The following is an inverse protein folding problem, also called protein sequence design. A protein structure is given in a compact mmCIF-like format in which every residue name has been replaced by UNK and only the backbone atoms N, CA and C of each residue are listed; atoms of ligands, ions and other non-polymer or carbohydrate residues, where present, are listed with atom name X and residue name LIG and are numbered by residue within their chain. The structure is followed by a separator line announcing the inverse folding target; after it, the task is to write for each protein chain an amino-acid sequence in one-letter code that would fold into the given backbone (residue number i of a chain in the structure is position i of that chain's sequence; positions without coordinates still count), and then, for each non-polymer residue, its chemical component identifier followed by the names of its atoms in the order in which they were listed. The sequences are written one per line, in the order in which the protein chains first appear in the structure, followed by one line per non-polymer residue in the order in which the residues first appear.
data_IF_755077530129
#
_entry.id   IF_755077530129
#
_cell.length_a   1.000
_cell.length_b   1.000
_cell.length_c   1.000
_cell.angle_alpha   90.00
_cell.angle_beta   90.00
_cell.angle_gamma   90.00
#
_symmetry.space_group_name_H-M   'P 1'
#
loop_
_entity.id
_entity.type
_entity.pdbx_description
1 polymer ?
#
# COMPACT_ATOMS: atom_id res chain seq x y z
N UNK A 1 -11.94 -7.52 3.84
CA UNK A 1 -10.55 -8.54 3.11
C UNK A 1 -10.70 -9.49 4.42
N UNK A 2 -10.29 -11.21 3.83
CA UNK A 2 -9.68 -11.74 4.95
C UNK A 2 -8.56 -11.53 5.04
N UNK A 3 -7.82 -12.61 6.76
CA UNK A 3 -6.89 -12.07 7.38
C UNK A 3 -5.31 -12.02 6.68
N UNK A 4 -5.45 -12.85 5.64
CA UNK A 4 -4.18 -13.10 4.61
C UNK A 4 -4.30 -12.67 3.29
N UNK A 5 -5.22 -11.48 3.20
CA UNK A 5 -5.49 -10.55 1.97
C UNK A 5 -4.64 -9.64 2.33
N UNK A 6 -3.72 -9.29 1.05
CA UNK A 6 -2.99 -7.93 1.13
C UNK A 6 -3.04 -7.01 0.54
N UNK A 7 -2.86 -5.31 0.50
CA UNK A 7 -2.67 -4.47 -0.28
C UNK A 7 -2.27 -3.49 -0.78
N UNK A 8 -2.35 -2.94 -1.98
CA UNK A 8 -1.63 -1.81 -1.97
C UNK A 8 -1.98 -0.91 -2.68
N UNK A 9 -1.63 0.84 -2.41
CA UNK A 9 -2.03 1.84 -2.65
C UNK A 9 -1.25 3.15 -2.92
N UNK A 10 -1.86 4.15 -3.78
CA UNK A 10 -1.27 5.48 -3.97
C UNK A 10 -1.32 6.33 -2.57
N UNK A 11 -0.58 7.52 -2.65
CA UNK A 11 -0.28 8.69 -1.55
C UNK A 11 -1.94 8.74 -0.58
N UNK A 12 -3.02 8.45 -1.44
CA UNK A 12 -3.85 8.86 -0.19
C UNK A 12 -4.44 7.33 0.66
N UNK A 13 -3.91 7.35 1.76
CA UNK A 13 -3.43 5.95 2.28
C UNK A 13 -3.54 5.72 3.56
N UNK A 14 -4.08 7.03 4.48
CA UNK A 14 -4.03 6.93 6.10
C UNK A 14 -5.53 6.14 6.69
N UNK A 15 -6.11 6.03 5.92
CA UNK A 15 -7.32 5.10 6.43
C UNK A 15 -6.97 3.67 6.12
N UNK A 16 -6.50 3.38 5.43
CA UNK A 16 -5.97 1.99 4.45
C UNK A 16 -5.02 1.92 5.30
N UNK A 17 -4.21 2.13 6.11
CA UNK A 17 -3.01 1.65 6.47
C UNK A 17 -3.81 1.63 8.00
N UNK A 18 -4.93 2.31 8.56
CA UNK A 18 -5.65 2.11 9.79
C UNK A 18 -6.26 0.67 9.61
N UNK A 19 -6.97 0.46 8.80
CA UNK A 19 -7.74 -1.07 8.41
C UNK A 19 -6.61 -1.84 8.14
N UNK A 20 -5.58 -1.61 7.96
CA UNK A 20 -4.68 -2.31 7.93
C UNK A 20 -3.33 -2.79 8.90
N UNK A 21 -3.74 -2.26 9.76
CA UNK A 21 -3.26 -2.56 11.02
C UNK A 21 -2.86 -1.37 11.76
N UNK A 22 -2.27 -0.82 11.07
CA UNK A 22 -1.72 0.73 12.18
C UNK A 22 -2.72 1.42 12.68
N UNK A 23 -1.86 1.82 13.75
CA UNK A 23 -2.91 2.80 14.63
C UNK A 23 -3.03 3.91 14.65
N UNK A 24 -3.73 4.61 14.70
CA UNK A 24 -4.37 6.24 14.79
C UNK A 24 -2.90 6.92 15.06
N UNK A 25 -2.95 6.50 16.30
CA UNK A 25 -1.25 7.03 17.17
C UNK A 25 -0.04 7.05 16.18
N UNK A 26 -0.12 5.83 15.52
CA UNK A 26 1.01 5.88 15.03
C UNK A 26 0.92 6.29 13.54
N UNK A 27 0.33 6.30 13.33
CA UNK A 27 -0.58 7.04 11.93
C UNK A 27 -0.43 8.87 11.97
N UNK A 28 -0.96 9.31 12.94
CA UNK A 28 -0.62 10.85 13.68
C UNK A 28 0.93 11.34 13.89
N UNK A 29 1.46 10.20 14.10
CA UNK A 29 2.93 10.41 14.91
C UNK A 29 3.51 10.77 13.47
N UNK A 30 3.71 9.64 12.24
CA UNK A 30 4.32 9.60 11.14
C UNK A 30 4.10 11.13 10.45
N UNK A 31 2.49 11.33 10.51
CA UNK A 31 2.23 12.75 9.99
C UNK A 31 2.56 13.94 10.65
N UNK A 32 3.44 14.10 11.89
CA UNK A 32 3.80 14.98 12.65
C UNK A 32 5.67 14.51 12.47
N UNK A 33 6.24 13.84 11.97
CA UNK A 33 7.20 13.75 11.76
C UNK A 33 7.88 12.94 13.05
N UNK A 34 7.41 11.99 13.99
CA UNK A 34 7.94 11.82 15.68
C UNK A 34 8.29 10.27 15.23
N UNK A 35 9.41 10.38 16.05
CA UNK A 35 9.84 8.70 16.41
C UNK A 35 8.84 7.65 16.50
N UNK A 36 8.00 7.87 17.32
CA UNK A 36 6.46 6.92 17.28
C UNK A 36 5.60 6.69 16.00
N UNK A 37 5.91 7.10 15.14
CA UNK A 37 5.40 7.16 13.85
C UNK A 37 5.64 5.56 13.04
N UNK A 38 4.90 4.75 12.41
CA UNK A 38 4.73 3.70 11.88
C UNK A 38 6.18 3.61 11.40
N UNK A 39 6.89 4.78 10.04
CA UNK A 39 7.89 4.78 9.55
C UNK A 39 8.91 5.70 10.58
N UNK A 40 8.70 5.66 11.89
CA UNK A 40 10.28 6.40 12.52
C UNK A 40 9.74 7.79 12.34
N UNK A 41 8.86 8.89 11.35
CA UNK A 41 9.03 10.32 11.03
C UNK A 41 10.01 10.23 9.85
N UNK A 42 10.22 9.14 9.01
CA UNK A 42 10.71 9.24 7.89
C UNK A 42 10.20 8.81 6.43
N UNK A 43 8.70 8.29 6.57
CA UNK A 43 7.72 8.49 5.54
C UNK A 43 7.00 9.42 5.35
N UNK A 44 6.44 10.23 6.04
CA UNK A 44 5.65 10.92 6.34
C UNK A 44 4.21 10.42 5.91
N UNK A 45 3.28 11.20 5.45
CA UNK A 45 1.84 11.29 4.92
C UNK A 45 1.77 9.88 3.96
N UNK A 46 2.93 9.80 3.02
CA UNK A 46 2.50 9.49 1.72
C UNK A 46 3.67 7.56 1.82
N UNK A 47 4.59 7.33 3.08
CA UNK A 47 4.90 6.22 2.82
C UNK A 47 4.61 6.13 4.15
N UNK A 48 3.81 5.00 4.31
CA UNK A 48 3.09 3.73 5.22
C UNK A 48 2.89 2.76 5.25
N UNK A 49 3.34 1.83 5.75
CA UNK A 49 3.13 0.20 5.38
C UNK A 49 3.01 -0.51 7.13
N UNK A 50 2.43 -1.66 6.30
CA UNK A 50 2.15 -2.33 7.67
C UNK A 50 2.09 -3.94 6.94
N UNK A 51 2.20 -5.10 7.89
CA UNK A 51 2.72 -6.58 7.35
C UNK A 51 1.66 -6.69 6.55
N UNK A 52 0.54 -5.92 6.06
CA UNK A 52 -0.80 -6.19 5.00
C UNK A 52 -0.77 -5.17 4.12
N UNK A 53 -0.17 -3.83 4.09
CA UNK A 53 -0.16 -2.50 3.02
C UNK A 53 1.20 -2.53 3.15
N UNK A 54 1.02 -2.47 1.65
CA UNK A 54 2.73 -2.50 0.80
C UNK A 54 3.19 -1.26 0.85
N UNK A 55 2.45 -0.55 1.03
CA UNK A 55 3.17 1.44 1.10
C UNK A 55 1.59 1.86 0.55
N UNK A 56 1.18 3.56 0.68
CA UNK A 56 1.73 4.25 -0.09
C UNK A 56 2.73 4.82 -0.74
N UNK A 57 2.05 5.35 -1.83
CA UNK A 57 2.49 5.11 -3.08
C UNK A 57 3.12 6.31 -4.23
N UNK A 58 3.69 7.31 -3.62
CA UNK A 58 4.22 8.89 -4.05
C UNK A 58 3.98 9.13 -5.62
N UNK A 59 4.18 7.77 -6.55
CA UNK A 59 4.80 8.06 -8.05
C UNK A 59 3.46 7.42 -8.69
N UNK A 60 2.68 8.17 -9.24
CA UNK A 60 1.04 8.26 -9.89
C UNK A 60 1.13 6.51 -10.91
N UNK A 61 0.54 5.24 -10.47
CA UNK A 61 0.74 4.09 -11.25
C UNK A 61 1.70 3.18 -11.02
N UNK A 62 2.57 3.51 -10.24
CA UNK A 62 4.16 2.71 -10.02
C UNK A 62 3.97 1.39 -9.25
N UNK A 63 2.91 1.70 -8.29
CA UNK A 63 2.32 0.44 -7.17
C UNK A 63 1.43 -0.02 -8.02
N UNK A 64 0.79 -0.18 -9.40
CA UNK A 64 -0.24 -1.47 -10.11
C UNK A 64 1.06 -2.49 -10.71
N UNK A 65 1.92 -2.27 -11.29
CA UNK A 65 3.19 -3.61 -11.38
C UNK A 65 3.09 -4.01 -10.06
N UNK A 66 3.82 -3.76 -9.08
CA UNK A 66 4.08 -4.39 -7.96
C UNK A 66 2.90 -5.05 -6.96
N UNK A 67 1.78 -4.27 -7.45
CA UNK A 67 0.59 -5.46 -7.20
C UNK A 67 0.52 -6.74 -7.34
N UNK A 68 0.62 -6.19 -9.15
CA UNK A 68 0.80 -7.77 -9.56
C UNK A 68 1.93 -8.64 -9.29
N UNK A 69 2.62 -8.01 -9.23
CA UNK A 69 3.76 -8.81 -8.79
C UNK A 69 3.52 -9.96 -7.11
N UNK A 70 2.62 -8.85 -6.33
CA UNK A 70 2.56 -9.32 -4.82
C UNK A 70 1.73 -10.67 -5.32
N UNK A 71 0.47 -10.02 -6.35
CA UNK A 71 -0.64 -11.13 -6.48
C UNK A 71 0.11 -12.76 -7.23
N UNK A 72 1.13 -12.57 -8.16
CA UNK A 72 1.92 -13.14 -8.47
C UNK A 72 3.29 -14.32 -7.43
N UNK A 73 3.19 -13.23 -6.57
CA UNK A 73 3.95 -13.89 -5.45
C UNK A 73 3.24 -15.30 -4.36
N UNK A 74 2.25 -14.71 -4.34
CA UNK A 74 1.06 -15.85 -3.66
C UNK A 74 0.96 -16.54 -4.55
N UNK A 75 0.22 -16.37 -5.62
CA UNK A 75 0.19 -17.82 -6.70
C UNK A 75 1.27 -18.27 -6.49
N UNK A 76 2.87 -17.69 -6.80
CA UNK A 76 3.63 -18.73 -6.88
C UNK A 76 4.43 -19.78 -5.34
N UNK A 77 4.08 -18.75 -4.54
CA UNK A 77 4.23 -19.70 -3.05
C UNK A 77 3.18 -20.34 -2.66
N UNK A 78 1.96 -20.44 -3.50
CA UNK A 78 1.26 -21.70 -2.72
C UNK A 78 -0.05 -20.64 -1.64
N UNK A 79 0.78 -19.34 -1.27
CA UNK A 79 -0.29 -19.07 -0.58
C UNK A 79 -1.70 -18.33 -0.69
N UNK A 80 -2.27 -18.53 0.20
CA UNK A 80 -4.12 -18.57 -0.09
C UNK A 80 -3.91 -16.94 0.01
N UNK A 81 -4.99 -16.17 -0.23
CA UNK A 81 -5.15 -14.58 -0.22
C UNK A 81 -4.80 -14.20 -1.83
N UNK A 82 -5.34 -12.62 -1.51
CA UNK A 82 -5.32 -11.96 -2.80
C UNK A 82 -4.57 -10.82 -2.08
N UNK A 83 -4.23 -10.33 -3.70
CA UNK A 83 -3.09 -8.99 -3.63
C UNK A 83 -4.10 -7.57 -4.17
N UNK A 84 -4.77 -6.66 -3.25
CA UNK A 84 -5.68 -5.64 -3.67
C UNK A 84 -4.69 -4.34 -4.16
N UNK A 85 -4.92 -4.32 -5.64
CA UNK A 85 -3.74 -2.97 -6.34
C UNK A 85 -4.93 -1.94 -6.19
N UNK A 86 -4.84 -1.02 -5.31
CA UNK A 86 -5.78 0.19 -5.83
C UNK A 86 -5.41 1.22 -6.37
N UNK A 87 -6.31 2.04 -7.21
CA UNK A 87 -5.36 3.33 -8.29
C UNK A 87 -5.93 4.26 -8.37
N UNK A 88 -5.71 5.26 -8.29
CA UNK A 88 -6.88 6.16 -9.44
C UNK A 88 -7.07 6.56 -10.62
N UNK A 89 -8.31 7.46 -10.73
CA UNK A 89 -9.14 7.94 -11.88
C UNK A 89 -7.73 8.48 -13.15
N UNK A 90 -6.93 9.03 -12.28
CA UNK A 90 -5.96 9.71 -12.89
C UNK A 90 -4.30 8.82 -13.07
N UNK A 91 -4.47 7.61 -12.24
CA UNK A 91 -3.31 6.61 -12.75
C UNK A 91 -3.80 5.57 -13.59
N UNK A 92 -5.44 5.45 -13.87
CA UNK A 92 -5.82 4.56 -14.97
C UNK A 92 -5.06 4.46 -16.46
N UNK A 93 -4.98 5.78 -16.62
CA UNK A 93 -3.66 6.54 -18.01
C UNK A 93 -2.58 5.82 -17.52
N UNK A 94 -1.75 5.70 -17.23
CA UNK A 94 -0.08 5.34 -16.85
C UNK A 94 0.01 4.14 -17.56
N UNK A 95 1.23 4.31 -18.63
CA UNK A 95 1.01 2.91 -19.50
C UNK A 95 1.59 1.55 -19.00
N UNK A 96 1.93 1.89 -17.76
CA UNK A 96 2.02 0.57 -16.70
C UNK A 96 1.11 -0.05 -16.02
N UNK A 97 0.36 0.40 -16.18
CA UNK A 97 -1.24 0.10 -15.19
C UNK A 97 -1.79 -1.06 -16.72
N UNK A 98 -1.97 -0.55 -17.85
CA UNK A 98 -2.15 -1.52 -19.01
C UNK A 98 -1.31 -2.90 -19.47
N UNK A 99 -0.09 -2.51 -18.88
CA UNK A 99 1.32 -3.92 -18.85
C UNK A 99 0.85 -4.98 -17.68
N UNK A 100 0.24 -4.46 -16.47
CA UNK A 100 -0.14 -4.73 -15.34
C UNK A 100 -1.67 -5.57 -15.75
N UNK A 101 -2.43 -5.68 -16.24
CA UNK A 101 -3.49 -5.98 -16.74
C UNK A 101 -3.42 -6.98 -17.70
#
# INVERSE_FOLDING_TARGET
MRPQDICITAYRCHGIAYVMGATVEEVLCELTGRASGIARGKGGSMHMYTDKMFGGNGIVGSHVPVGTGLGFARKYTGKDGVSITMYGDGAANQGQMLRSL
#
